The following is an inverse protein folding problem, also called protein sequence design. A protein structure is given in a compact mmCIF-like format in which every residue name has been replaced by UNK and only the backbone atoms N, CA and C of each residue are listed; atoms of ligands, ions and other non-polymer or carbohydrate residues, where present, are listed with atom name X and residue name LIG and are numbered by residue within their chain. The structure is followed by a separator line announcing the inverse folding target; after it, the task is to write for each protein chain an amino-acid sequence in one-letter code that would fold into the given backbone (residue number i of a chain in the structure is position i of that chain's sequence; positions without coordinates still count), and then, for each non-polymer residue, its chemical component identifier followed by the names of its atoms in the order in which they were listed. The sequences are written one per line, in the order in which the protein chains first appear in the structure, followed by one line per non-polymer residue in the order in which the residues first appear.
data_IF_200584458690
#
_entry.id   IF_200584458690
#
_cell.length_a   1.000
_cell.length_b   1.000
_cell.length_c   1.000
_cell.angle_alpha   90.00
_cell.angle_beta   90.00
_cell.angle_gamma   90.00
#
_symmetry.space_group_name_H-M   'P 1'
#
loop_
_entity.id
_entity.type
_entity.pdbx_description
1 polymer ?
#
# COMPACT_ATOMS: atom_id res chain seq x y z
N UNK A 1 -11.47 -11.55 -34.75
CA UNK A 1 -11.87 -10.32 -34.08
C UNK A 1 -11.57 -9.99 -32.97
N UNK A 2 -10.77 -10.30 -31.63
CA UNK A 2 -10.93 -10.09 -30.26
C UNK A 2 -9.66 -9.45 -30.20
N UNK A 3 -9.43 -8.53 -30.57
CA UNK A 3 -8.25 -7.55 -30.07
C UNK A 3 -9.00 -6.26 -30.01
N UNK A 4 -10.14 -5.76 -29.43
CA UNK A 4 -10.49 -4.53 -29.47
C UNK A 4 -9.94 -4.03 -28.10
N UNK A 5 -9.29 -3.00 -27.84
CA UNK A 5 -9.07 -2.17 -26.32
C UNK A 5 -8.61 -3.11 -25.20
N UNK A 6 -7.13 -3.04 -25.30
CA UNK A 6 -6.34 -3.42 -24.25
C UNK A 6 -5.63 -1.75 -23.80
N UNK A 7 -6.51 -1.10 -23.50
CA UNK A 7 -6.08 0.21 -22.61
C UNK A 7 -5.27 -0.11 -21.52
N UNK A 8 -3.61 -0.42 -21.75
CA UNK A 8 -3.28 -0.50 -20.57
C UNK A 8 -3.63 -0.03 -18.93
N UNK A 9 -4.71 -0.79 -18.41
CA UNK A 9 -4.95 -0.46 -17.32
C UNK A 9 -3.61 0.43 -16.49
N UNK A 10 -3.99 1.23 -16.22
CA UNK A 10 -3.65 2.22 -14.91
C UNK A 10 -3.63 1.59 -13.35
N UNK A 11 -4.02 0.12 -13.43
CA UNK A 11 -5.00 -0.45 -12.45
C UNK A 11 -3.22 -0.56 -11.89
N UNK A 12 -2.93 -0.22 -10.48
CA UNK A 12 -2.33 -0.53 -8.84
C UNK A 12 -2.57 -1.94 -8.41
N UNK A 13 -2.49 -2.96 -8.60
CA UNK A 13 -2.99 -4.40 -7.67
C UNK A 13 -2.49 -4.43 -6.54
N UNK A 14 -2.73 -5.57 -6.35
CA UNK A 14 -1.85 -6.59 -5.03
C UNK A 14 -0.74 -7.13 -5.60
N UNK A 15 -0.77 -7.62 -6.94
CA UNK A 15 0.22 -8.06 -7.29
C UNK A 15 1.54 -7.50 -8.19
N UNK A 16 1.29 -5.79 -8.04
CA UNK A 16 2.01 -4.79 -9.02
C UNK A 16 3.56 -5.07 -7.47
N UNK A 17 4.61 -5.27 -8.33
CA UNK A 17 5.74 -5.25 -7.78
C UNK A 17 6.42 -3.74 -7.32
N UNK A 18 6.32 -3.10 -8.82
CA UNK A 18 6.68 -1.78 -9.34
C UNK A 18 6.32 -0.67 -10.03
N UNK A 19 6.61 0.76 -10.18
CA UNK A 19 6.54 1.28 -11.27
C UNK A 19 7.51 2.01 -11.10
N UNK A 20 8.19 1.99 -13.00
CA UNK A 20 9.43 2.30 -12.76
C UNK A 20 9.45 3.56 -14.14
N UNK A 21 10.16 4.30 -13.64
CA UNK A 21 10.82 4.99 -14.86
C UNK A 21 11.81 5.14 -15.28
N UNK A 22 11.76 4.55 -16.33
CA UNK A 22 13.16 4.45 -17.25
C UNK A 22 13.03 5.63 -18.45
N UNK A 23 14.17 6.14 -18.71
CA UNK A 23 14.70 7.09 -19.59
C UNK A 23 15.87 6.02 -20.77
N UNK A 24 15.06 5.92 -22.00
CA UNK A 24 15.39 5.74 -23.38
C UNK A 24 16.73 6.53 -23.55
N UNK A 25 17.28 5.67 -25.06
CA UNK A 25 18.57 6.53 -25.42
C UNK A 25 18.21 8.24 -25.99
N UNK A 26 17.01 8.20 -26.01
CA UNK A 26 16.58 9.33 -26.71
C UNK A 26 16.18 10.84 -25.57
N UNK A 27 16.40 10.41 -24.61
CA UNK A 27 15.43 10.57 -23.25
C UNK A 27 14.48 11.33 -22.83
N UNK A 28 13.51 10.14 -24.09
CA UNK A 28 11.94 10.22 -23.44
C UNK A 28 12.27 9.31 -21.90
N UNK A 29 11.18 9.86 -21.05
CA UNK A 29 10.61 9.40 -20.01
C UNK A 29 9.20 8.15 -20.31
N UNK A 30 9.55 6.91 -19.79
CA UNK A 30 8.37 5.79 -19.90
C UNK A 30 8.35 5.08 -18.30
N UNK A 31 7.40 4.81 -17.73
CA UNK A 31 6.69 3.86 -17.40
C UNK A 31 6.77 2.73 -17.39
N UNK A 32 7.44 1.57 -16.99
CA UNK A 32 6.92 0.14 -16.93
C UNK A 32 6.27 0.05 -15.20
N UNK A 33 5.40 -1.04 -15.77
CA UNK A 33 4.31 -1.53 -14.91
C UNK A 33 4.90 -2.70 -14.60
N UNK A 34 5.21 -3.22 -13.16
CA UNK A 34 5.77 -5.11 -13.60
C UNK A 34 4.73 -5.64 -12.34
N UNK A 35 4.24 -6.11 -12.84
CA UNK A 35 3.33 -7.57 -12.02
C UNK A 35 4.28 -8.52 -11.98
N UNK A 36 3.86 -9.58 -11.35
CA UNK A 36 4.11 -10.27 -10.70
C UNK A 36 4.57 -11.46 -12.13
N UNK A 37 3.47 -11.71 -13.01
CA UNK A 37 3.28 -11.95 -13.95
C UNK A 37 3.55 -11.84 -15.22
N UNK A 38 3.57 -10.37 -15.48
CA UNK A 38 3.59 -9.55 -16.78
C UNK A 38 4.06 -8.19 -16.39
N UNK A 39 4.59 -7.33 -17.31
CA UNK A 39 5.21 -5.94 -17.66
C UNK A 39 4.82 -5.50 -18.57
N UNK A 40 4.34 -4.28 -18.78
CA UNK A 40 3.38 -3.20 -18.84
C UNK A 40 4.15 -2.07 -19.64
N UNK A 41 4.02 -1.14 -20.41
CA UNK A 41 4.43 0.62 -20.56
C UNK A 41 2.76 1.06 -20.98
N UNK A 42 3.25 2.07 -19.77
CA UNK A 42 2.13 2.72 -19.85
C UNK A 42 2.30 4.49 -20.18
N UNK A 43 1.81 5.16 -21.00
CA UNK A 43 1.82 6.71 -20.86
C UNK A 43 1.41 7.58 -19.63
N UNK A 44 1.93 7.60 -18.36
CA UNK A 44 1.76 8.42 -17.58
C UNK A 44 3.01 8.35 -16.40
N UNK A 45 2.79 9.08 -15.94
CA UNK A 45 4.19 9.23 -14.86
C UNK A 45 4.22 8.24 -13.43
N UNK A 46 4.90 7.91 -13.20
CA UNK A 46 5.10 6.74 -11.65
C UNK A 46 3.91 7.55 -10.92
N UNK A 47 4.37 9.14 -10.09
CA UNK A 47 3.17 9.49 -9.25
C UNK A 47 1.81 9.65 -9.81
N UNK A 48 1.71 9.75 -11.10
CA UNK A 48 0.33 9.92 -11.41
C UNK A 48 -0.24 8.80 -11.07
N UNK A 49 0.09 7.54 -12.06
CA UNK A 49 -0.40 5.52 -11.67
C UNK A 49 -0.64 6.09 -10.21
N UNK A 50 -0.19 6.39 -9.11
CA UNK A 50 -0.03 6.18 -7.86
C UNK A 50 -0.95 7.07 -7.29
N UNK A 51 -0.83 8.24 -8.00
CA UNK A 51 -2.22 9.13 -7.32
C UNK A 51 -3.48 8.64 -7.58
N UNK A 52 -3.57 7.65 -8.80
CA UNK A 52 -5.34 7.66 -9.45
C UNK A 52 -5.54 5.97 -8.26
N UNK A 53 -3.95 5.61 -8.32
CA UNK A 53 -4.76 4.29 -7.70
C UNK A 53 -4.51 4.77 -6.04
N UNK A 54 -4.51 6.06 -5.43
CA UNK A 54 -5.18 6.34 -4.04
C UNK A 54 -6.25 6.77 -4.23
N UNK A 55 -6.85 7.56 -5.43
CA UNK A 55 -8.03 8.09 -5.82
C UNK A 55 -8.78 6.81 -5.84
N UNK A 56 -8.73 5.96 -6.37
CA UNK A 56 -9.44 4.37 -6.63
C UNK A 56 -9.93 4.11 -5.24
N UNK A 57 -9.10 4.29 -4.38
CA UNK A 57 -9.70 3.87 -3.10
C UNK A 57 -10.09 4.79 -2.02
N UNK A 58 -10.38 6.56 -2.68
CA UNK A 58 -11.01 7.10 -2.22
C UNK A 58 -10.27 8.23 -1.39
N UNK A 59 -9.11 8.25 -1.47
CA UNK A 59 -8.06 8.89 -0.94
C UNK A 59 -6.85 9.89 -1.68
N UNK A 60 -6.24 10.93 -1.76
CA UNK A 60 -5.33 11.07 -2.53
C UNK A 60 -3.89 10.56 -2.20
N UNK A 61 -2.96 11.22 -2.79
CA UNK A 61 -1.17 10.45 -2.71
C UNK A 61 -0.97 11.78 -1.38
N UNK A 62 -1.62 12.79 -1.77
CA UNK A 62 -0.80 13.90 -0.39
C UNK A 62 -1.20 13.31 0.77
N UNK A 63 -2.80 13.15 1.26
CA UNK A 63 -3.48 12.50 1.89
C UNK A 63 -2.62 11.23 2.75
N UNK A 64 -2.42 10.32 2.11
CA UNK A 64 -1.50 9.38 2.44
C UNK A 64 -0.13 9.80 3.25
N UNK A 65 0.40 10.31 2.31
CA UNK A 65 1.76 10.81 2.71
C UNK A 65 1.55 12.04 4.12
N UNK A 66 0.68 12.68 4.15
CA UNK A 66 0.11 13.57 5.72
C UNK A 66 -0.16 12.50 6.77
N UNK A 67 -0.71 11.48 6.24
CA UNK A 67 -0.98 10.13 7.23
C UNK A 67 -0.09 9.31 8.02
N UNK A 68 1.16 8.83 6.72
CA UNK A 68 2.46 8.40 7.22
C UNK A 68 3.34 9.60 7.98
N UNK A 69 3.32 10.97 7.63
CA UNK A 69 3.71 11.53 8.52
C UNK A 69 3.21 11.61 9.77
N UNK A 70 2.11 11.50 10.53
CA UNK A 70 0.87 11.72 11.51
C UNK A 70 1.44 10.17 12.04
N UNK A 71 1.74 9.08 11.93
CA UNK A 71 1.69 8.05 12.02
C UNK A 71 3.28 8.01 12.24
N UNK A 72 4.40 8.61 12.08
CA UNK A 72 5.71 7.49 12.35
C UNK A 72 6.75 9.20 11.87
N UNK A 73 6.47 10.23 11.93
CA UNK A 73 6.80 11.50 11.73
C UNK A 73 7.92 11.52 10.24
N UNK A 74 7.68 10.22 9.29
CA UNK A 74 8.36 10.85 7.74
C UNK A 74 7.63 11.81 7.60
N UNK A 75 8.44 12.82 6.99
CA UNK A 75 8.29 13.86 5.75
C UNK A 75 8.90 14.14 4.18
N UNK A 76 10.38 13.15 4.09
CA UNK A 76 10.66 13.13 2.63
C UNK A 76 10.60 11.95 2.07
N UNK A 77 10.54 11.80 0.90
CA UNK A 77 10.18 10.66 0.58
C UNK A 77 9.14 9.24 0.89
N UNK A 78 8.05 9.97 1.67
CA UNK A 78 7.28 9.54 2.63
C UNK A 78 6.66 8.40 2.02
N UNK A 79 6.50 6.59 2.47
CA UNK A 79 5.74 5.64 2.19
C UNK A 79 4.31 6.07 1.89
N UNK A 80 3.56 4.91 1.85
CA UNK A 80 2.16 5.32 1.43
C UNK A 80 1.61 3.59 1.55
N UNK A 81 0.53 3.69 2.01
CA UNK A 81 -0.64 2.43 1.72
C UNK A 81 -1.61 2.73 0.84
N UNK A 82 -1.90 2.20 -0.31
CA UNK A 82 -2.82 2.26 -1.16
C UNK A 82 -4.09 1.46 -0.70
N UNK A 83 -3.65 0.10 -0.26
CA UNK A 83 -4.51 -0.34 0.48
C UNK A 83 -3.59 -1.51 1.58
N UNK A 84 -3.94 -1.22 3.01
CA UNK A 84 -3.09 -2.07 4.01
C UNK A 84 -4.13 -3.30 3.80
N UNK A 85 -5.36 -3.25 3.92
CA UNK A 85 -5.78 -4.74 3.91
C UNK A 85 -5.60 -5.71 2.75
N UNK A 86 -4.65 -5.60 1.51
CA UNK A 86 -4.61 -6.07 0.99
C UNK A 86 -2.97 -5.90 0.90
N UNK A 87 -2.43 -5.40 1.49
CA UNK A 87 -0.83 -5.34 1.86
C UNK A 87 -0.17 -4.34 0.89
N UNK A 88 -0.87 -3.31 0.14
CA UNK A 88 -0.36 -2.36 -1.43
C UNK A 88 0.47 -1.59 -0.10
N UNK A 89 1.66 -1.79 0.12
CA UNK A 89 2.56 -0.74 0.70
C UNK A 89 3.50 -0.40 -0.18
N UNK A 90 3.63 0.90 -0.57
CA UNK A 90 4.36 1.29 -1.49
C UNK A 90 5.52 2.46 -1.35
N UNK A 91 6.50 2.54 -1.73
CA UNK A 91 7.76 4.02 -1.45
C UNK A 91 8.33 4.53 -2.22
N UNK A 92 8.06 5.66 -2.78
CA UNK A 92 9.10 6.57 -3.99
C UNK A 92 10.49 5.89 -3.88
N UNK A 93 11.11 6.07 -4.58
CA UNK A 93 12.86 5.96 -4.99
C UNK A 93 13.63 6.92 -5.00
N UNK A 94 12.75 8.05 -5.13
CA UNK A 94 13.53 9.99 -5.05
C UNK A 94 12.04 10.29 -4.66
N UNK A 95 12.06 12.15 -5.04
CA UNK A 95 10.99 12.67 -4.99
C UNK A 95 9.82 12.18 -5.31
N UNK A 96 8.61 12.00 -5.10
CA UNK A 96 7.43 12.30 -5.75
C UNK A 96 7.26 13.04 -7.05
N UNK A 97 7.39 14.43 -6.92
CA UNK A 97 7.81 15.49 -7.64
C UNK A 97 8.86 15.17 -8.79
N UNK A 98 9.61 14.28 -8.54
CA UNK A 98 10.96 14.09 -9.62
C UNK A 98 10.29 12.80 -10.67
N UNK A 99 10.32 13.31 -11.88
CA UNK A 99 10.47 12.88 -13.11
C UNK A 99 10.95 11.18 -13.26
N UNK A 100 11.83 10.82 -13.11
CA UNK A 100 13.00 9.87 -13.00
C UNK A 100 12.30 8.96 -11.18
N UNK A 101 10.92 9.54 -10.43
CA UNK A 101 10.89 8.70 -9.63
C UNK A 101 9.98 7.31 -9.83
N UNK A 102 10.40 6.25 -9.10
CA UNK A 102 9.92 4.85 -9.19
C UNK A 102 9.40 4.89 -8.23
N UNK A 103 8.32 3.71 -7.74
CA UNK A 103 7.78 3.52 -6.66
C UNK A 103 7.52 1.71 -6.86
N UNK A 104 8.07 1.54 -5.61
CA UNK A 104 8.58 -0.22 -4.93
C UNK A 104 6.98 -0.99 -4.43
N UNK A 105 6.85 -1.83 -4.50
CA UNK A 105 5.89 -2.33 -3.63
C UNK A 105 6.79 -3.43 -2.44
N UNK A 106 6.82 -2.69 -1.56
CA UNK A 106 7.43 -3.10 0.01
C UNK A 106 7.06 -4.81 0.16
N UNK A 107 5.83 -4.99 0.32
CA UNK A 107 5.14 -5.89 0.32
C UNK A 107 6.15 -7.42 -0.57
N UNK A 108 6.38 -6.98 -1.88
CA UNK A 108 7.21 -8.03 -2.40
C UNK A 108 8.66 -8.25 -2.71
N UNK A 109 9.37 -7.65 -1.67
CA UNK A 109 10.98 -7.13 -1.68
C UNK A 109 11.26 -8.85 -0.90
N UNK A 110 12.03 -9.20 -1.91
CA UNK A 110 13.13 -10.26 -0.87
C UNK A 110 14.14 -9.75 -0.37
N UNK A 111 14.97 -9.21 -1.28
CA UNK A 111 16.30 -8.50 -0.80
C UNK A 111 16.43 -7.05 -1.50
N UNK A 112 17.24 -6.73 -0.86
CA UNK A 112 17.97 -5.56 -1.70
C UNK A 112 19.63 -5.84 -1.55
N UNK A 113 20.04 -5.58 -3.26
CA UNK A 113 21.62 -5.77 -3.50
C UNK A 113 22.11 -4.54 -4.09
N UNK A 114 23.51 -4.33 -3.82
CA UNK A 114 24.07 -3.39 -4.63
C UNK A 114 24.51 -4.14 -6.01
N UNK A 115 24.09 -2.39 -6.61
CA UNK A 115 24.78 -2.79 -8.47
C UNK A 115 25.70 -1.94 -8.73
N UNK A 116 25.96 -2.29 -10.15
CA UNK A 116 27.39 -1.14 -10.74
C UNK A 116 27.04 0.13 -10.67
N UNK A 117 28.16 1.15 -10.86
CA UNK A 117 27.87 2.47 -11.23
C UNK A 117 26.30 3.07 -10.32
N UNK A 118 26.68 2.78 -8.38
CA UNK A 118 26.23 2.97 -7.67
C UNK A 118 24.62 3.39 -7.35
N UNK A 119 24.38 2.33 -8.12
CA UNK A 119 22.86 2.00 -8.41
C UNK A 119 22.04 0.64 -7.34
N UNK A 120 21.41 0.13 -7.13
CA UNK A 120 20.62 -0.68 -6.02
C UNK A 120 20.02 -1.87 -7.13
N UNK A 121 19.78 -3.12 -6.84
CA UNK A 121 19.11 -3.94 -7.29
C UNK A 121 18.16 -4.28 -6.48
N UNK A 122 16.65 -4.10 -6.71
CA UNK A 122 15.27 -5.11 -5.50
C UNK A 122 15.50 -6.28 -6.57
N UNK A 123 15.51 -7.36 -5.60
CA UNK A 123 15.27 -8.76 -6.02
C UNK A 123 13.90 -8.66 -4.99
N UNK A 124 12.45 -9.77 -5.81
CA UNK A 124 11.59 -9.35 -5.38
C UNK A 124 10.87 -10.79 -5.31
N UNK A 125 10.44 -11.51 -4.36
CA UNK A 125 9.53 -13.18 -3.62
C UNK A 125 9.59 -13.72 -4.92
N UNK A 126 9.01 -13.25 -6.01
CA UNK A 126 9.11 -14.23 -7.35
C UNK A 126 10.43 -14.41 -8.19
N UNK A 127 12.06 -13.92 -7.81
CA UNK A 127 12.70 -13.94 -8.16
C UNK A 127 13.27 -12.91 -9.05
N UNK A 128 11.91 -12.17 -9.76
CA UNK A 128 12.20 -11.01 -10.61
C UNK A 128 13.16 -9.93 -9.80
N UNK A 129 13.77 -9.02 -11.25
CA UNK A 129 14.44 -7.81 -10.29
C UNK A 129 14.53 -6.59 -11.26
N UNK A 130 14.40 -5.57 -10.66
CA UNK A 130 14.82 -3.93 -10.88
C UNK A 130 16.07 -3.61 -10.49
N UNK A 131 16.52 -2.92 -11.59
CA UNK A 131 17.95 -1.70 -11.30
C UNK A 131 17.50 -0.63 -11.38
N UNK A 132 17.56 -0.02 -10.17
CA UNK A 132 17.51 1.53 -9.71
C UNK A 132 18.20 2.28 -9.75
N UNK A 133 18.70 3.74 -10.52
CA UNK A 133 19.18 4.58 -10.59
C UNK A 133 19.08 5.61 -9.40
N UNK A 134 19.72 4.75 -8.06
CA UNK A 134 19.70 5.89 -6.96
C UNK A 134 20.65 4.19 -6.39
N UNK A 135 21.25 5.12 -4.61
CA UNK A 135 21.86 4.31 -4.01
C UNK A 135 21.46 2.98 -3.50
N UNK A 136 21.66 2.00 -3.37
CA UNK A 136 21.96 0.85 -2.33
C UNK A 136 21.44 1.51 -0.86
N UNK A 137 22.05 2.34 -0.23
CA UNK A 137 21.74 2.83 1.11
C UNK A 137 20.53 3.87 1.08
N UNK A 138 20.07 4.76 -0.06
CA UNK A 138 18.41 5.16 -0.13
C UNK A 138 17.65 4.03 -0.77
N UNK A 139 17.65 2.83 -0.80
CA UNK A 139 16.58 1.87 -1.42
C UNK A 139 16.47 1.27 0.31
N UNK A 140 17.47 1.02 0.77
CA UNK A 140 17.40 0.28 2.19
C UNK A 140 17.34 0.93 3.05
N UNK A 141 17.01 2.33 3.25
CA UNK A 141 16.13 3.38 3.82
C UNK A 141 15.02 3.13 3.61
N UNK A 142 14.49 3.56 2.74
CA UNK A 142 13.15 3.31 2.03
C UNK A 142 12.63 2.01 2.53
N UNK A 143 13.03 0.87 2.15
CA UNK A 143 12.12 -0.53 2.90
C UNK A 143 12.38 -0.85 4.35
N UNK A 144 13.45 -0.09 4.97
CA UNK A 144 13.48 0.05 6.80
C UNK A 144 11.96 0.95 7.29
N UNK A 145 12.19 2.19 6.46
CA UNK A 145 11.14 3.20 6.79
C UNK A 145 9.72 2.45 6.43
N UNK A 146 9.56 2.06 5.48
CA UNK A 146 8.24 1.17 5.40
C UNK A 146 7.34 0.52 6.04
N UNK A 147 9.25 -0.36 6.42
CA UNK A 147 8.49 -1.84 7.05
C UNK A 147 8.04 -1.14 8.64
N UNK A 148 9.04 -0.15 9.14
CA UNK A 148 7.84 0.91 10.05
C UNK A 148 6.88 1.11 10.50
N UNK A 149 6.94 1.83 9.21
CA UNK A 149 5.48 2.64 8.83
C UNK A 149 4.18 1.79 9.02
N UNK A 150 4.57 0.33 7.74
CA UNK A 150 3.30 -0.90 7.80
C UNK A 150 3.11 -1.44 9.27
N UNK A 151 4.37 -1.58 10.10
CA UNK A 151 3.90 -2.41 11.41
C UNK A 151 3.18 -1.32 12.11
N UNK A 152 3.49 -0.10 12.12
CA UNK A 152 2.45 1.01 12.81
C UNK A 152 1.40 1.10 12.46
N UNK A 153 1.13 1.09 11.09
CA UNK A 153 -0.60 1.50 10.60
C UNK A 153 -1.06 -0.08 10.73
N UNK A 154 -0.68 -0.85 10.98
CA UNK A 154 -1.06 -2.40 10.78
C UNK A 154 -1.47 -2.84 11.94
N UNK A 155 -0.97 -2.09 13.13
CA UNK A 155 -1.11 -2.57 14.40
C UNK A 155 -2.20 -1.95 14.80
N UNK A 156 -2.36 -0.40 14.44
CA UNK A 156 -3.60 0.37 14.33
C UNK A 156 -4.65 -0.02 13.91
N UNK A 157 -4.76 -0.97 12.66
CA UNK A 157 -5.90 -1.23 12.24
C UNK A 157 -6.36 -2.79 12.88
N UNK A 158 -5.64 -3.34 13.52
CA UNK A 158 -5.65 -4.81 14.54
C UNK A 158 -5.92 -4.40 15.62
N UNK A 159 -5.89 -3.36 15.92
CA UNK A 159 -6.48 -2.85 17.60
C UNK A 159 -7.75 -2.32 17.38
N UNK A 160 -8.28 -1.67 16.23
CA UNK A 160 -9.83 -1.53 16.03
C UNK A 160 -10.47 -2.79 15.74
N UNK A 161 -10.08 -3.55 14.83
CA UNK A 161 -10.60 -4.76 14.30
C UNK A 161 -11.26 -5.94 15.46
N UNK A 162 -9.90 -5.99 16.39
CA UNK A 162 -10.51 -6.99 18.01
C UNK A 162 -11.51 -5.88 18.60
N UNK A 163 -11.33 -4.35 18.76
CA UNK A 163 -12.58 -4.04 19.63
C UNK A 163 -13.60 -4.13 18.97
N UNK A 164 -13.52 -4.11 17.75
CA UNK A 164 -15.02 -4.69 17.04
C UNK A 164 -15.62 -5.66 17.30
N UNK A 165 -14.77 -6.70 17.41
CA UNK A 165 -15.27 -8.56 17.33
C UNK A 165 -15.28 -8.47 18.73
N UNK A 166 -15.36 -7.77 20.14
CA UNK A 166 -15.29 -7.89 21.52
C UNK A 166 -16.90 -7.54 21.48
N UNK A 167 -17.01 -6.17 21.02
CA UNK A 167 -18.53 -5.57 21.12
C UNK A 167 -19.82 -6.09 20.49
N UNK A 168 -19.31 -7.06 19.19
CA UNK A 168 -20.05 -7.63 18.57
C UNK A 168 -20.43 -9.19 19.16
N UNK A 169 -19.35 -9.41 20.32
CA UNK A 169 -19.96 -10.61 20.49
C UNK A 169 -20.17 -10.44 22.10
N UNK A 170 -20.83 -9.47 22.43
CA UNK A 170 -21.79 -8.80 23.73
C UNK A 170 -22.76 -9.73 23.68
N UNK A 171 -23.40 -10.97 24.11
CA UNK A 171 -24.96 -11.31 23.68
C UNK A 171 -26.00 -10.38 24.34
N UNK A 172 -27.08 -9.79 23.62
CA UNK A 172 -27.85 -8.74 23.56
C UNK A 172 -29.08 -9.76 24.37
N UNK A 173 -28.84 -9.87 25.95
CA UNK A 173 -29.82 -10.49 27.05
C UNK A 173 -29.28 -10.16 28.11
N UNK A 174 -30.46 -8.96 28.57
CA UNK A 174 -30.78 -8.83 30.31
C UNK A 174 -31.86 -7.75 30.61
N UNK A 175 -33.20 -8.35 29.37
CA UNK A 175 -34.24 -7.63 29.85
C UNK A 175 -34.87 -8.23 31.30
N UNK A 176 -35.19 -7.70 32.67
CA UNK A 176 -35.21 -8.29 33.74
C UNK A 176 -36.64 -8.49 33.41
N UNK A 177 -36.35 -10.19 34.44
CA UNK A 177 -37.37 -10.81 33.91
C UNK A 177 -38.52 -10.10 35.32
N UNK A 178 -39.71 -9.62 34.67
CA UNK A 178 -40.65 -9.43 35.85
C UNK A 178 -41.42 -10.47 36.35
N UNK A 179 -41.50 -10.63 37.46
CA UNK A 179 -41.50 -11.72 38.79
C UNK A 179 -43.34 -11.06 38.88
N UNK A 180 -43.71 -12.42 38.31
CA UNK A 180 -45.09 -12.52 38.47
C UNK A 180 -45.47 -13.26 39.34
N UNK A 181 -46.34 -12.79 40.30
CA UNK A 181 -46.56 -12.80 41.60
C UNK A 181 -47.87 -13.40 41.29
N UNK A 182 -48.99 -14.53 42.04
CA UNK A 182 -50.30 -15.18 41.52
C UNK A 182 -50.79 -14.20 42.64
N UNK A 183 -51.95 -13.52 42.33
CA UNK A 183 -52.88 -12.64 43.23
C UNK A 183 -53.29 -14.23 44.31
N UNK A 184 -52.92 -13.88 45.72
CA UNK A 184 -53.35 -14.89 46.82
C UNK A 184 -55.05 -14.39 46.95
N UNK A 185 -55.94 -15.49 47.23
CA UNK A 185 -57.41 -15.20 47.15
C UNK A 185 -57.58 -14.68 48.83
N UNK A 186 -58.75 -13.58 48.78
CA UNK A 186 -59.59 -13.27 49.32
C UNK A 186 -60.20 -14.57 50.60
N UNK A 187 -60.23 -14.25 52.19
CA UNK A 187 -60.83 -14.59 53.01
C UNK A 187 -61.48 -13.98 53.97
N UNK A 188 -62.92 -14.06 54.46
CA UNK A 188 -63.62 -13.58 55.02
C UNK A 188 -63.68 -11.83 55.35
#
# INVERSE_FOLDING_TARGET
MLSEYYIPSYEITPMTLAIVAKQDRLGTLTTFIFEEEEEYVVDRSPSKIIDYACKFFGASLKGRQDGTRDICGITHKAPISIDPTSGMYFFPTTSPTNSKCSWIAHSHIDKVNRAANHCAQVVFKNGRKVILDVSYGSVLNQVQRTAQFRYLLDNRIKFLQQHKAEVVAEPASKAPAESFQPYSEWQD
#
